data_IF_448774128938
#
_entry.id   IF_448774128938
#
_cell.length_a   1.000
_cell.length_b   1.000
_cell.length_c   1.000
_cell.angle_alpha   90.00
_cell.angle_beta   90.00
_cell.angle_gamma   90.00
#
_symmetry.space_group_name_H-M   'P 1'
#
loop_
_entity.id
_entity.type
_entity.pdbx_description
1 polymer ?
#
# COMPACT_ATOMS: atom_id res chain seq x y z
N UNK A 1 -46.20 2.78 22.14
CA UNK A 1 -45.87 2.84 20.59
C UNK A 1 -44.17 2.42 20.49
N UNK A 2 -43.75 1.24 19.94
CA UNK A 2 -42.26 0.95 20.12
C UNK A 2 -41.28 1.89 20.25
N UNK A 3 -40.70 2.61 21.30
CA UNK A 3 -39.22 3.25 21.41
C UNK A 3 -38.73 1.85 20.55
N UNK A 4 -37.88 1.97 19.29
CA UNK A 4 -36.80 1.19 18.71
C UNK A 4 -35.67 1.76 19.54
N UNK A 5 -35.38 1.00 20.52
CA UNK A 5 -34.22 1.06 21.50
C UNK A 5 -33.20 0.61 20.15
N UNK A 6 -32.44 1.48 19.36
CA UNK A 6 -31.38 1.49 18.25
C UNK A 6 -30.10 0.64 19.14
N UNK A 7 -29.81 -0.49 18.72
CA UNK A 7 -28.96 -1.21 20.01
C UNK A 7 -27.38 -0.44 19.67
N UNK A 8 -27.46 0.14 20.34
CA UNK A 8 -26.00 0.85 20.53
C UNK A 8 -25.00 -0.18 20.79
N UNK A 9 -24.73 -0.95 19.86
CA UNK A 9 -23.06 -2.07 19.60
C UNK A 9 -21.88 -0.82 19.71
N UNK A 10 -21.81 -0.47 20.77
CA UNK A 10 -20.23 0.38 21.18
C UNK A 10 -19.70 -1.12 22.04
N UNK A 11 -18.41 -1.70 21.88
CA UNK A 11 -17.99 -2.21 22.44
C UNK A 11 -16.34 -2.19 22.02
N UNK A 12 -15.75 -1.67 23.11
CA UNK A 12 -14.50 -1.32 22.26
C UNK A 12 -13.57 -2.60 23.00
N UNK A 13 -13.47 -3.82 22.43
CA UNK A 13 -12.93 -4.23 22.46
C UNK A 13 -10.84 -3.94 21.77
N UNK A 14 -10.07 -4.58 22.71
CA UNK A 14 -8.81 -4.13 22.68
C UNK A 14 -8.54 -5.29 21.54
N UNK A 15 -8.97 -6.21 20.75
CA UNK A 15 -8.71 -7.13 20.72
C UNK A 15 -9.92 -7.44 19.16
N UNK A 16 -9.21 -8.01 18.04
CA UNK A 16 -9.71 -7.80 16.96
C UNK A 16 -10.53 -9.15 16.26
N UNK A 17 -12.06 -9.34 17.63
CA UNK A 17 -12.94 -10.42 16.85
C UNK A 17 -14.32 -9.35 17.03
N UNK A 18 -14.40 -8.50 14.95
CA UNK A 18 -15.45 -8.16 14.83
C UNK A 18 -16.04 -9.04 13.78
N UNK A 19 -16.64 -9.90 14.08
CA UNK A 19 -17.58 -10.98 13.11
C UNK A 19 -18.09 -10.21 11.92
N UNK A 20 -16.84 -10.06 11.15
CA UNK A 20 -16.74 -9.69 9.25
C UNK A 20 -17.16 -8.12 9.33
N UNK A 21 -17.70 -6.97 10.18
CA UNK A 21 -18.14 -6.08 10.26
C UNK A 21 -16.89 -5.04 10.25
N UNK A 22 -16.89 -4.09 8.93
CA UNK A 22 -16.16 -3.21 8.88
C UNK A 22 -15.92 -2.85 9.90
N UNK A 23 -14.38 -1.95 9.92
CA UNK A 23 -13.97 -1.46 11.20
C UNK A 23 -13.12 -0.13 10.58
N UNK A 24 -13.35 1.16 11.60
CA UNK A 24 -12.56 2.15 11.28
C UNK A 24 -11.21 2.59 12.37
N UNK A 25 -10.29 3.04 12.10
CA UNK A 25 -9.51 3.52 13.47
C UNK A 25 -9.72 4.81 13.51
N UNK A 26 -10.30 5.51 14.78
CA UNK A 26 -10.50 6.58 15.33
C UNK A 26 -9.30 6.52 16.80
N UNK A 27 -8.49 7.69 16.67
CA UNK A 27 -7.16 7.83 17.78
C UNK A 27 -6.63 6.38 18.29
N UNK A 28 -6.50 5.85 17.58
CA UNK A 28 -5.67 4.57 17.66
C UNK A 28 -7.19 3.04 18.57
N UNK A 29 -7.95 3.37 18.26
CA UNK A 29 -9.54 2.67 18.68
C UNK A 29 -9.70 1.88 17.19
N UNK A 30 -10.33 0.41 17.24
CA UNK A 30 -11.01 -0.30 16.32
C UNK A 30 -12.36 0.60 16.87
N UNK A 31 -13.11 1.11 15.99
CA UNK A 31 -14.40 0.85 15.92
C UNK A 31 -15.62 0.83 14.97
N UNK A 32 -16.08 0.06 15.01
CA UNK A 32 -17.29 -0.41 13.95
C UNK A 32 -18.09 0.86 13.48
N UNK A 33 -17.82 0.47 11.99
CA UNK A 33 -18.35 1.59 11.35
C UNK A 33 -19.58 1.90 11.28
N UNK A 34 -20.70 1.01 11.62
CA UNK A 34 -22.38 1.49 12.37
C UNK A 34 -22.12 2.36 13.50
N UNK A 35 -21.58 1.92 14.47
CA UNK A 35 -20.75 2.84 15.87
C UNK A 35 -20.66 3.85 15.49
N UNK A 36 -19.57 4.27 14.48
CA UNK A 36 -19.11 5.74 13.83
C UNK A 36 -20.33 6.41 13.38
N UNK A 37 -20.47 5.71 12.58
CA UNK A 37 -22.16 6.67 11.72
C UNK A 37 -22.91 6.80 12.81
N UNK A 38 -23.44 6.08 13.53
CA UNK A 38 -24.10 6.70 14.78
C UNK A 38 -23.90 7.85 15.57
N UNK A 39 -22.58 7.90 15.70
CA UNK A 39 -21.96 8.77 16.61
C UNK A 39 -21.96 10.43 15.74
N UNK A 40 -22.01 10.13 14.31
CA UNK A 40 -22.04 11.54 13.81
C UNK A 40 -23.13 11.77 13.61
N UNK A 41 -24.15 11.20 13.09
CA UNK A 41 -25.67 11.44 13.53
C UNK A 41 -26.16 11.71 14.30
N UNK A 42 -26.17 11.57 15.66
CA UNK A 42 -26.12 12.43 16.88
C UNK A 42 -25.37 13.40 17.32
N UNK A 43 -24.53 13.75 16.46
CA UNK A 43 -23.83 15.25 16.71
C UNK A 43 -24.40 16.14 15.63
N UNK A 44 -24.58 15.81 14.57
CA UNK A 44 -25.59 16.48 13.75
C UNK A 44 -26.32 16.77 14.13
N UNK A 45 -27.47 15.85 14.73
CA UNK A 45 -28.73 16.35 15.44
C UNK A 45 -28.17 17.27 16.63
N UNK A 46 -27.12 17.99 16.89
CA UNK A 46 -26.76 18.99 18.03
C UNK A 46 -26.74 18.13 19.33
N UNK A 47 -26.86 17.21 19.51
CA UNK A 47 -26.67 16.88 20.68
C UNK A 47 -25.02 17.30 21.36
N UNK A 48 -24.97 17.29 22.60
CA UNK A 48 -24.18 17.77 23.31
C UNK A 48 -23.44 16.31 23.34
N UNK A 49 -21.69 16.79 23.37
CA UNK A 49 -20.69 15.82 23.07
C UNK A 49 -21.05 14.53 24.34
N UNK A 50 -21.07 15.57 25.73
CA UNK A 50 -21.55 14.49 26.42
C UNK A 50 -22.92 14.14 26.54
N UNK A 51 -24.01 13.99 26.23
CA UNK A 51 -25.15 13.10 25.96
C UNK A 51 -24.79 11.96 24.89
N UNK A 52 -23.81 12.61 23.80
CA UNK A 52 -23.48 11.17 23.09
C UNK A 52 -22.99 10.39 24.49
N UNK A 53 -22.14 10.54 24.44
CA UNK A 53 -20.96 9.78 25.68
C UNK A 53 -22.27 9.21 26.45
N UNK A 54 -22.61 9.69 26.79
CA UNK A 54 -23.65 9.36 27.98
C UNK A 54 -24.93 7.77 27.37
N UNK A 55 -25.21 8.12 26.10
CA UNK A 55 -25.89 7.59 25.22
C UNK A 55 -25.25 6.28 25.02
N UNK A 56 -23.94 6.18 24.82
CA UNK A 56 -23.02 5.24 24.18
C UNK A 56 -22.66 4.41 25.68
N UNK A 57 -22.61 4.86 26.65
CA UNK A 57 -21.78 3.90 27.87
C UNK A 57 -23.11 3.32 28.76
N UNK A 58 -23.77 4.21 28.74
CA UNK A 58 -25.47 3.05 28.68
C UNK A 58 -25.04 1.85 28.71
N UNK A 59 -24.77 1.98 27.00
CA UNK A 59 -24.73 0.16 26.43
C UNK A 59 -23.36 -0.46 26.58
N UNK A 60 -22.12 0.24 27.41
CA UNK A 60 -21.04 -0.44 27.20
C UNK A 60 -20.34 -0.69 28.02
N UNK A 61 -20.80 0.17 29.24
CA UNK A 61 -20.18 0.05 30.92
C UNK A 61 -19.23 0.91 31.08
N UNK A 62 -19.44 1.17 32.33
CA UNK A 62 -18.38 2.62 32.82
C UNK A 62 -16.95 2.56 32.40
N UNK A 63 -16.14 1.44 32.38
CA UNK A 63 -14.88 1.00 31.79
C UNK A 63 -14.24 1.18 30.49
N UNK A 64 -15.16 1.55 29.49
CA UNK A 64 -14.99 2.24 28.12
C UNK A 64 -14.82 3.16 27.90
N UNK A 65 -15.28 4.06 29.20
CA UNK A 65 -16.16 6.07 29.07
C UNK A 65 -14.98 6.61 28.77
N UNK A 66 -13.68 6.54 28.94
CA UNK A 66 -12.50 7.13 28.40
C UNK A 66 -12.40 7.10 27.20
N UNK A 67 -12.22 5.89 26.28
CA UNK A 67 -12.46 5.14 24.75
C UNK A 67 -13.31 5.97 24.09
N UNK A 68 -14.33 5.95 24.50
CA UNK A 68 -15.90 6.46 24.17
C UNK A 68 -15.56 7.90 23.50
N UNK A 69 -15.15 8.86 24.98
CA UNK A 69 -14.84 10.22 25.07
C UNK A 69 -13.83 10.28 23.80
N UNK A 70 -13.41 9.66 23.68
CA UNK A 70 -11.66 10.22 22.91
C UNK A 70 -12.26 9.83 21.45
N UNK A 71 -12.96 8.90 21.46
CA UNK A 71 -13.58 8.95 19.95
C UNK A 71 -14.74 9.84 19.81
N UNK A 72 -15.80 10.25 20.30
CA UNK A 72 -16.58 11.10 20.38
C UNK A 72 -15.97 12.51 20.25
N UNK A 73 -15.01 12.63 21.03
CA UNK A 73 -14.12 14.38 20.91
C UNK A 73 -13.56 14.03 18.97
N UNK A 74 -12.48 12.93 19.02
CA UNK A 74 -12.65 13.07 17.30
C UNK A 74 -13.41 13.42 16.37
N UNK A 75 -14.11 12.63 16.52
CA UNK A 75 -15.67 12.69 15.71
C UNK A 75 -16.34 14.17 15.68
N UNK A 76 -16.28 14.73 16.37
CA UNK A 76 -16.79 15.82 17.02
C UNK A 76 -15.84 16.83 16.20
N UNK A 77 -14.20 16.79 16.45
CA UNK A 77 -13.46 17.61 15.63
C UNK A 77 -13.41 17.21 14.12
N UNK A 78 -13.35 16.25 14.01
CA UNK A 78 -13.41 15.89 12.34
C UNK A 78 -14.96 16.67 11.62
N UNK A 79 -16.10 16.56 11.99
CA UNK A 79 -17.28 17.28 11.64
C UNK A 79 -17.20 18.97 12.11
N UNK A 80 -16.44 19.30 12.79
CA UNK A 80 -16.48 20.92 13.01
C UNK A 80 -15.11 21.06 11.60
N UNK A 81 -13.79 20.29 11.39
CA UNK A 81 -13.65 20.79 10.33
C UNK A 81 -14.18 20.61 9.20
N UNK A 82 -14.88 19.58 8.65
CA UNK A 82 -15.73 19.80 7.75
C UNK A 82 -16.84 20.79 7.24
N UNK A 83 -17.32 21.27 8.26
CA UNK A 83 -18.25 21.91 8.09
C UNK A 83 -17.92 23.42 8.46
N UNK A 84 -16.18 24.12 8.95
CA UNK A 84 -15.53 24.81 8.75
C UNK A 84 -15.70 25.30 7.44
N UNK A 85 -15.08 24.17 6.64
CA UNK A 85 -14.61 23.86 5.54
C UNK A 85 -15.76 24.34 4.53
N UNK A 86 -17.11 23.85 4.84
CA UNK A 86 -18.37 24.12 4.24
C UNK A 86 -18.80 25.44 4.23
N UNK A 87 -18.28 25.84 5.46
CA UNK A 87 -19.11 27.67 5.59
C UNK A 87 -18.10 28.64 5.06
N UNK A 88 -16.69 28.10 4.86
CA UNK A 88 -15.68 29.30 3.97
C UNK A 88 -15.89 29.11 2.71
N UNK A 89 -16.35 27.82 2.08
CA UNK A 89 -16.54 28.39 0.19
C UNK A 89 -17.69 29.00 -0.07
N UNK A 90 -19.05 29.57 0.92
CA UNK A 90 -20.28 30.15 0.02
C UNK A 90 -19.72 32.00 0.49
N UNK A 91 -18.88 32.07 0.66
CA UNK A 91 -18.73 33.31 1.13
C UNK A 91 -17.59 34.05 0.38
N UNK A 92 -17.15 34.84 -0.76
CA UNK A 92 -16.05 35.35 -1.23
C UNK A 92 -15.53 34.54 -2.27
N UNK A 93 -15.82 34.82 -3.46
CA UNK A 93 -15.11 35.56 -4.66
C UNK A 93 -14.28 36.41 -4.61
N UNK A 94 -13.01 35.79 -3.88
CA UNK A 94 -11.71 36.52 -3.76
C UNK A 94 -10.73 35.16 -4.54
N UNK A 95 -9.48 35.80 -5.47
CA UNK A 95 -9.36 35.08 -6.25
C UNK A 95 -7.61 34.20 -4.97
N UNK A 96 -8.03 33.87 -4.01
CA UNK A 96 -6.71 33.10 -2.94
C UNK A 96 -5.98 32.68 -4.18
N UNK A 97 -5.16 33.04 -4.35
CA UNK A 97 -3.45 32.75 -4.63
C UNK A 97 -3.41 31.56 -3.41
N UNK A 98 -4.02 30.17 -4.35
CA UNK A 98 -3.37 28.93 -3.50
C UNK A 98 -2.27 28.74 -3.44
N UNK A 99 -2.14 29.03 -1.82
CA UNK A 99 -0.65 28.05 -2.02
C UNK A 99 -0.38 26.67 -2.44
N UNK A 100 0.85 26.77 -3.45
CA UNK A 100 0.99 25.47 -4.08
C UNK A 100 1.36 24.47 -3.15
N UNK A 101 1.76 24.55 -1.68
CA UNK A 101 2.02 23.37 -0.88
C UNK A 101 0.86 22.36 -0.61
N UNK A 102 -0.59 22.65 -0.36
CA UNK A 102 -1.16 21.62 -0.42
C UNK A 102 -1.72 20.30 -1.69
N UNK A 103 -0.89 21.49 -2.54
CA UNK A 103 -1.20 19.98 -4.09
C UNK A 103 0.78 19.49 -3.87
N UNK A 104 1.67 20.18 -3.45
CA UNK A 104 2.68 19.39 -3.48
C UNK A 104 3.15 18.14 -2.53
N UNK A 105 2.32 18.24 -1.31
CA UNK A 105 2.44 17.22 -0.55
C UNK A 105 0.91 15.72 -1.19
N UNK A 106 0.31 16.07 -1.93
CA UNK A 106 -0.55 15.59 -2.59
C UNK A 106 0.22 14.72 -4.01
N UNK A 107 0.69 15.61 -4.66
CA UNK A 107 1.48 15.11 -5.69
C UNK A 107 2.43 14.26 -5.58
N UNK A 108 3.32 14.70 -4.47
CA UNK A 108 4.68 13.82 -3.72
C UNK A 108 3.81 12.16 -3.06
N UNK A 109 2.87 12.32 -2.64
CA UNK A 109 2.36 10.76 -2.10
C UNK A 109 1.82 10.32 -3.60
N UNK A 110 1.23 10.74 -4.54
CA UNK A 110 0.74 9.94 -5.90
C UNK A 110 2.30 9.80 -6.72
N UNK A 111 2.98 10.40 -6.75
CA UNK A 111 4.33 10.34 -7.33
C UNK A 111 5.36 9.08 -6.73
N UNK A 112 5.20 9.07 -5.41
CA UNK A 112 5.97 7.97 -4.69
C UNK A 112 5.69 7.06 -4.86
N UNK A 113 4.12 6.57 -4.87
CA UNK A 113 3.19 5.40 -5.56
C UNK A 113 3.23 5.09 -7.02
N UNK A 114 3.22 6.11 -7.57
CA UNK A 114 3.74 6.05 -8.49
C UNK A 114 5.74 5.01 -9.23
N UNK A 115 5.82 5.69 -8.95
CA UNK A 115 7.65 5.43 -9.00
C UNK A 115 7.73 4.10 -8.00
N UNK A 116 7.08 3.51 -6.82
CA UNK A 116 7.31 2.34 -6.52
C UNK A 116 6.57 1.38 -7.79
N UNK A 117 5.24 1.59 -8.32
CA UNK A 117 4.46 0.88 -8.82
C UNK A 117 5.50 0.42 -9.96
N UNK A 118 6.47 1.50 -11.07
CA UNK A 118 7.47 1.53 -11.86
C UNK A 118 8.77 0.46 -11.53
N UNK A 119 9.11 0.56 -10.18
CA UNK A 119 10.02 0.26 -9.68
C UNK A 119 10.03 -1.32 -9.33
N UNK A 120 8.80 -1.76 -9.00
CA UNK A 120 8.00 -3.12 -9.03
C UNK A 120 8.27 -3.77 -10.52
N UNK A 121 7.54 -3.03 -11.25
CA UNK A 121 7.18 -3.27 -13.04
C UNK A 121 8.82 -3.83 -13.55
N UNK A 122 9.70 -2.85 -12.86
CA UNK A 122 11.11 -2.81 -13.43
C UNK A 122 11.60 -4.21 -12.67
N UNK A 123 11.57 -4.21 -11.74
CA UNK A 123 12.44 -5.41 -10.98
C UNK A 123 11.54 -6.83 -11.60
N UNK A 124 10.04 -7.03 -11.95
CA UNK A 124 9.65 -8.02 -12.48
C UNK A 124 10.27 -8.49 -14.01
N UNK A 125 9.99 -7.18 -14.82
CA UNK A 125 10.91 -7.43 -16.45
C UNK A 125 12.30 -7.90 -16.21
N UNK A 126 12.80 -7.17 -14.98
CA UNK A 126 14.46 -7.74 -15.16
C UNK A 126 14.34 -9.30 -14.73
N UNK A 127 13.90 -9.87 -13.53
CA UNK A 127 13.93 -11.35 -13.49
C UNK A 127 13.15 -12.13 -14.41
N UNK A 128 12.42 -11.74 -15.31
CA UNK A 128 11.96 -12.15 -16.37
C UNK A 128 13.38 -12.22 -17.61
N UNK A 129 13.88 -11.17 -17.77
CA UNK A 129 14.83 -11.27 -18.52
C UNK A 129 16.51 -12.11 -18.25
N UNK A 130 16.43 -12.27 -17.07
CA UNK A 130 16.90 -13.37 -16.40
C UNK A 130 17.30 -14.92 -16.14
N UNK A 131 15.69 -14.88 -16.64
CA UNK A 131 15.09 -16.53 -16.54
C UNK A 131 15.72 -17.08 -18.23
N UNK A 132 15.30 -15.75 -19.15
CA UNK A 132 15.52 -16.27 -20.44
C UNK A 132 17.04 -16.17 -20.79
N UNK A 133 18.44 -15.47 -20.23
CA UNK A 133 19.33 -16.02 -20.33
C UNK A 133 19.85 -17.17 -19.81
N UNK A 134 18.98 -17.48 -18.61
CA UNK A 134 19.57 -18.93 -17.79
C UNK A 134 19.20 -19.98 -18.89
N UNK A 135 18.04 -19.47 -19.46
CA UNK A 135 17.44 -20.43 -20.45
C UNK A 135 18.66 -21.02 -21.51
N UNK A 136 19.21 -19.62 -22.32
CA UNK A 136 20.09 -19.76 -23.51
C UNK A 136 21.17 -20.17 -23.11
N UNK A 137 21.73 -20.14 -21.75
CA UNK A 137 22.60 -20.43 -21.03
C UNK A 137 23.03 -22.16 -21.38
N UNK A 138 21.53 -22.66 -20.63
CA UNK A 138 21.53 -24.16 -20.81
C UNK A 138 21.23 -24.86 -22.40
N UNK A 139 20.57 -23.87 -23.25
CA UNK A 139 20.55 -24.18 -24.48
C UNK A 139 22.39 -24.50 -25.53
N UNK A 140 22.89 -23.53 -24.85
CA UNK A 140 23.93 -23.26 -25.32
C UNK A 140 25.25 -24.48 -24.51
N UNK A 141 24.97 -24.51 -23.39
CA UNK A 141 25.40 -25.61 -22.79
C UNK A 141 25.42 -27.13 -23.35
N UNK A 142 23.73 -27.49 -23.60
CA UNK A 142 23.68 -28.98 -24.03
C UNK A 142 23.95 -28.96 -25.70
N UNK A 143 24.23 -27.97 -26.23
CA UNK A 143 24.58 -27.91 -27.59
C UNK A 143 25.95 -27.87 -27.64
N UNK A 144 26.58 -27.45 -26.75
CA UNK A 144 28.29 -28.16 -26.11
C UNK A 144 28.44 -29.66 -25.82
N UNK A 145 27.36 -30.17 -25.36
CA UNK A 145 27.53 -31.38 -25.20
C UNK A 145 26.97 -32.27 -26.25
N UNK A 146 25.99 -31.63 -26.64
CA UNK A 146 26.27 -32.76 -28.69
C UNK A 146 27.45 -32.75 -29.58
N UNK A 147 28.10 -31.64 -29.15
CA UNK A 147 28.65 -31.40 -30.14
C UNK A 147 30.39 -32.09 -29.57
N UNK A 148 30.14 -32.38 -28.28
CA UNK A 148 31.52 -33.24 -27.99
C UNK A 148 30.93 -34.81 -28.22
N UNK A 149 29.35 -35.10 -28.47
CA UNK A 149 29.25 -36.22 -28.87
C UNK A 149 29.32 -36.99 -30.92
N UNK A 150 29.71 -35.90 -30.89
CA UNK A 150 29.30 -35.83 -32.87
C UNK A 150 30.77 -36.23 -33.34
N UNK A 151 30.77 -36.85 -34.51
CA UNK A 151 32.18 -37.26 -35.27
C UNK A 151 32.66 -36.06 -36.13
N UNK A 152 33.60 -35.41 -35.86
CA UNK A 152 34.02 -34.38 -36.94
C UNK A 152 35.62 -34.24 -36.59
N UNK A 153 36.26 -33.89 -37.30
CA UNK A 153 37.88 -33.43 -37.48
C UNK A 153 37.80 -32.95 -36.67
N UNK A 154 39.80 -32.87 -35.38
CA UNK A 154 39.79 -32.36 -34.12
C UNK A 154 39.66 -30.50 -34.58
N UNK A 155 40.11 -30.37 -35.87
CA UNK A 155 40.54 -29.06 -35.58
C UNK A 155 39.04 -27.96 -36.09
N UNK A 156 37.99 -28.36 -36.83
CA UNK A 156 36.70 -27.72 -37.12
C UNK A 156 35.97 -28.42 -35.63
N UNK A 157 36.24 -28.86 -34.69
CA UNK A 157 35.43 -29.14 -33.27
C UNK A 157 36.20 -28.32 -32.50
N UNK A 158 37.53 -27.82 -32.52
CA UNK A 158 37.88 -26.96 -31.58
C UNK A 158 37.51 -25.43 -31.89
N UNK A 159 37.19 -25.28 -33.26
CA UNK A 159 36.83 -23.76 -33.90
C UNK A 159 35.15 -24.03 -33.43
N UNK A 160 34.46 -24.64 -33.48
CA UNK A 160 32.65 -24.48 -32.88
C UNK A 160 32.80 -24.87 -31.20
N UNK A 161 33.87 -25.79 -30.67
CA UNK A 161 33.85 -25.48 -29.36
C UNK A 161 34.05 -24.37 -28.85
N UNK A 162 35.14 -23.35 -29.60
CA UNK A 162 35.40 -22.30 -29.32
C UNK A 162 34.54 -21.05 -29.58
N UNK A 163 33.42 -21.07 -30.70
CA UNK A 163 33.18 -20.47 -30.94
C UNK A 163 31.64 -20.42 -29.78
N UNK A 164 31.36 -21.72 -29.51
CA UNK A 164 30.01 -21.73 -28.42
C UNK A 164 30.71 -21.50 -27.09
N UNK A 165 32.00 -21.68 -26.49
CA UNK A 165 32.29 -20.98 -25.52
C UNK A 165 32.32 -19.13 -25.64
N UNK A 166 32.64 -18.74 -26.94
CA UNK A 166 32.21 -17.25 -27.08
C UNK A 166 31.02 -16.67 -26.56
N UNK A 167 29.91 -17.51 -27.60
CA UNK A 167 28.76 -17.33 -26.78
C UNK A 167 28.15 -17.58 -25.66
N UNK A 168 28.90 -18.29 -24.62
CA UNK A 168 28.30 -18.76 -23.58
C UNK A 168 29.56 -17.37 -22.71
N UNK A 169 30.59 -17.02 -22.89
CA UNK A 169 31.14 -15.62 -22.15
C UNK A 169 30.18 -14.51 -22.12
N UNK A 170 29.44 -14.20 -23.52
CA UNK A 170 28.50 -13.36 -23.80
C UNK A 170 27.42 -12.92 -23.09
N UNK A 171 27.01 -14.79 -23.03
CA UNK A 171 25.69 -14.41 -22.24
C UNK A 171 25.77 -14.47 -20.45
N UNK A 172 26.77 -15.19 -20.13
CA UNK A 172 27.50 -14.91 -18.83
C UNK A 172 27.38 -13.10 -18.39
N UNK A 173 28.22 -12.19 -19.66
CA UNK A 173 28.51 -11.01 -19.24
C UNK A 173 27.12 -10.18 -19.22
N UNK A 174 26.15 -10.61 -20.40
CA UNK A 174 24.73 -10.40 -19.97
C UNK A 174 24.05 -10.45 -18.47
N UNK A 175 24.17 -11.68 -18.09
CA UNK A 175 23.53 -12.04 -16.87
C UNK A 175 24.38 -11.16 -15.85
N UNK A 176 25.87 -10.87 -15.53
CA UNK A 176 25.82 -9.89 -14.86
C UNK A 176 25.43 -8.45 -14.96
N UNK A 177 25.42 -8.21 -16.01
CA UNK A 177 24.81 -6.48 -15.70
C UNK A 177 23.33 -6.77 -15.79
N UNK A 178 22.68 -7.88 -15.75
CA UNK A 178 20.74 -8.05 -15.25
C UNK A 178 20.83 -8.28 -13.90
N UNK A 179 21.76 -8.95 -13.38
CA UNK A 179 22.11 -8.78 -11.75
C UNK A 179 22.16 -7.78 -11.05
N UNK A 180 22.83 -6.98 -11.68
CA UNK A 180 23.37 -5.80 -11.08
C UNK A 180 22.00 -4.82 -11.44
N UNK A 181 21.69 -4.67 -12.10
CA UNK A 181 20.16 -4.17 -12.43
C UNK A 181 18.76 -4.62 -11.41
N UNK A 182 19.13 -5.77 -11.34
CA UNK A 182 17.84 -6.54 -10.19
C UNK A 182 18.24 -5.81 -8.43
N UNK A 183 19.88 -6.24 -8.60
CA UNK A 183 20.39 -5.52 -6.98
C UNK A 183 19.71 -3.97 -7.14
N UNK A 184 19.95 -3.22 -8.23
CA UNK A 184 19.49 -1.16 -8.43
C UNK A 184 18.42 -1.73 -7.94
N UNK A 185 17.60 -2.40 -8.57
CA UNK A 185 15.85 -2.43 -8.15
C UNK A 185 15.15 -2.91 -7.30
N UNK A 186 15.62 -3.94 -6.56
CA UNK A 186 15.41 -4.35 -5.31
C UNK A 186 16.31 -3.12 -3.82
N UNK A 187 17.07 -2.27 -4.24
CA UNK A 187 17.62 -1.08 -3.67
C UNK A 187 16.24 -0.07 -3.43
N UNK A 188 16.24 0.51 -4.68
CA UNK A 188 15.17 1.19 -5.02
C UNK A 188 13.61 0.73 -3.96
N UNK A 189 13.46 -0.23 -4.79
CA UNK A 189 12.14 -0.72 -4.24
C UNK A 189 12.27 -0.97 -2.00
N UNK A 190 13.18 -1.19 -2.00
CA UNK A 190 13.18 -1.63 -0.47
C UNK A 190 13.19 0.35 0.50
N UNK A 191 14.50 1.10 -0.27
CA UNK A 191 14.06 2.39 0.14
C UNK A 191 12.33 3.06 0.12
N UNK A 192 11.76 2.83 -0.91
CA UNK A 192 10.22 3.55 -0.77
C UNK A 192 9.40 2.31 0.23
N UNK A 193 9.58 1.56 0.28
CA UNK A 193 8.93 0.89 1.57
C UNK A 193 9.28 1.26 2.65
N UNK A 194 10.56 2.05 3.27
CA UNK A 194 11.07 2.01 4.53
C UNK A 194 10.52 3.89 4.62
N UNK A 195 9.93 4.61 3.86
CA UNK A 195 9.80 6.00 4.00
C UNK A 195 8.22 5.75 4.08
#
# INVERSE_FOLDING_TARGET
>A
MSSDRDSFWVVAAPSRNWDDIPTINVCGHEVPLPAYWKIVDLLEDGKGKEDVVQSVILHTGRKTVQVVMDVVDSVAENQQLIFRRATISNRLSMPFKKSKLISSSRNLRNQSYRDSQAADGALEAATQREKELLNDALAIAHRKEQMTKRDMSPDDRRKTISAIDHEMKQVLRRHQEVEAEIKKAKRLTALHKRS
#
